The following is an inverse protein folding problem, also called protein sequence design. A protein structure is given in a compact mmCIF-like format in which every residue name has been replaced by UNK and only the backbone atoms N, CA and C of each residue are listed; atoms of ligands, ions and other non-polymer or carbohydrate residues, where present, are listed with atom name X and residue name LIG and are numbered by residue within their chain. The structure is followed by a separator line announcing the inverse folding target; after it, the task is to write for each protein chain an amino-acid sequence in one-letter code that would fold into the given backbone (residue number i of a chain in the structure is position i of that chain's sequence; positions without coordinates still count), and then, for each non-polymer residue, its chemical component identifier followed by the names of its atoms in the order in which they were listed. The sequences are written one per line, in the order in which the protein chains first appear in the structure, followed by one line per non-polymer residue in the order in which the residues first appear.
data_IF_414397078470
#
_entry.id   IF_414397078470
#
_cell.length_a   1.000
_cell.length_b   1.000
_cell.length_c   1.000
_cell.angle_alpha   90.00
_cell.angle_beta   90.00
_cell.angle_gamma   90.00
#
_symmetry.space_group_name_H-M   'P 1'
#
loop_
_entity.id
_entity.type
_entity.pdbx_description
1 polymer ?
#
# COMPACT_ATOMS: atom_id res chain seq x y z
N UNK A 1 21.67 -29.49 -9.64
CA UNK A 1 22.26 -28.28 -8.96
C UNK A 1 22.66 -28.68 -7.77
N UNK A 2 22.15 -29.48 -6.54
CA UNK A 2 22.08 -29.90 -5.30
C UNK A 2 24.12 -30.83 -5.58
N UNK A 3 24.38 -31.56 -6.41
CA UNK A 3 25.40 -32.15 -6.66
C UNK A 3 26.47 -31.07 -7.06
N UNK A 4 26.55 -29.39 -7.91
CA UNK A 4 27.33 -29.36 -8.39
C UNK A 4 27.44 -28.11 -7.24
N UNK A 5 26.48 -27.97 -6.06
CA UNK A 5 27.42 -26.78 -4.83
C UNK A 5 27.82 -27.58 -3.95
N UNK A 6 27.83 -29.33 -3.73
CA UNK A 6 28.42 -30.12 -3.10
C UNK A 6 29.96 -30.15 -3.52
N UNK A 7 29.97 -30.33 -5.18
CA UNK A 7 31.24 -30.30 -5.78
C UNK A 7 32.12 -28.90 -5.30
N UNK A 8 31.75 -27.56 -5.69
CA UNK A 8 32.04 -26.58 -5.08
C UNK A 8 32.34 -26.58 -3.98
N UNK A 9 31.48 -26.41 -2.63
CA UNK A 9 31.87 -26.61 -1.75
C UNK A 9 33.32 -27.58 -0.94
N UNK A 10 33.11 -28.70 -1.72
CA UNK A 10 34.16 -29.72 -1.47
C UNK A 10 35.25 -28.99 -1.55
N UNK A 11 35.43 -28.59 -3.22
CA UNK A 11 36.55 -28.05 -3.69
C UNK A 11 36.99 -26.79 -2.85
N UNK A 12 36.24 -26.07 -2.13
CA UNK A 12 36.52 -24.66 -1.05
C UNK A 12 37.15 -25.13 -0.15
N UNK A 13 36.84 -26.10 0.60
CA UNK A 13 37.16 -26.85 1.79
C UNK A 13 38.73 -27.46 1.65
N UNK A 14 38.93 -27.92 0.32
CA UNK A 14 40.11 -29.04 0.20
C UNK A 14 41.13 -27.67 -0.20
N UNK A 15 41.03 -26.60 -1.04
CA UNK A 15 41.85 -25.75 -1.75
C UNK A 15 42.10 -26.18 -2.97
N UNK A 16 41.37 -27.75 -3.65
CA UNK A 16 41.39 -28.24 -4.64
C UNK A 16 40.42 -28.61 -5.50
N UNK A 17 40.72 -27.21 -6.81
CA UNK A 17 40.08 -27.22 -7.91
C UNK A 17 39.43 -27.82 -9.48
N UNK A 18 40.65 -29.06 -9.32
CA UNK A 18 41.03 -29.51 -10.17
C UNK A 18 39.85 -30.91 -10.41
N UNK A 19 38.40 -31.09 -9.64
CA UNK A 19 37.77 -31.41 -10.02
C UNK A 19 36.28 -30.81 -10.64
N UNK A 20 37.12 -30.03 -10.31
CA UNK A 20 35.71 -28.69 -10.75
C UNK A 20 36.19 -28.27 -12.30
N UNK A 21 34.97 -28.92 -13.47
CA UNK A 21 35.15 -28.84 -14.62
C UNK A 21 34.28 -27.57 -15.70
N UNK A 22 35.07 -27.22 -16.60
CA UNK A 22 34.49 -25.95 -17.61
C UNK A 22 33.03 -25.76 -16.98
N UNK A 23 32.25 -27.41 -17.16
CA UNK A 23 30.95 -27.33 -17.52
C UNK A 23 29.97 -26.72 -15.98
N UNK A 24 31.08 -27.29 -14.83
CA UNK A 24 30.83 -26.63 -13.50
C UNK A 24 30.66 -25.13 -13.46
N UNK A 25 31.77 -24.79 -13.71
CA UNK A 25 31.69 -23.26 -13.86
C UNK A 25 30.61 -22.48 -14.49
N UNK A 26 30.62 -22.81 -15.89
CA UNK A 26 29.47 -22.35 -16.30
C UNK A 26 28.39 -22.13 -15.98
N UNK A 27 27.84 -22.98 -15.22
CA UNK A 27 26.35 -23.10 -14.31
C UNK A 27 26.56 -22.62 -12.93
N UNK A 28 27.93 -22.47 -12.24
CA UNK A 28 28.08 -21.87 -10.64
C UNK A 28 27.39 -20.82 -10.60
N UNK A 29 27.18 -19.87 -11.15
CA UNK A 29 26.06 -18.72 -11.07
C UNK A 29 25.11 -18.92 -10.40
N UNK A 30 23.99 -19.96 -10.98
CA UNK A 30 22.97 -20.84 -10.40
C UNK A 30 22.93 -20.96 -9.62
N UNK A 31 23.89 -21.44 -8.73
CA UNK A 31 24.27 -22.01 -7.58
C UNK A 31 24.58 -21.21 -6.36
N UNK A 32 24.81 -19.92 -6.67
CA UNK A 32 24.88 -19.13 -5.93
C UNK A 32 24.55 -18.50 -4.67
N UNK A 33 23.01 -18.78 -5.25
CA UNK A 33 21.94 -18.79 -4.38
C UNK A 33 20.92 -19.61 -3.50
N UNK A 34 21.56 -20.33 -4.08
CA UNK A 34 20.69 -22.09 -3.44
C UNK A 34 21.33 -22.60 -2.35
N UNK A 35 20.34 -23.17 -1.34
CA UNK A 35 19.85 -23.46 -0.51
C UNK A 35 20.21 -22.70 1.03
N UNK A 36 20.11 -23.32 1.99
CA UNK A 36 19.69 -22.59 3.45
C UNK A 36 20.95 -21.48 3.46
N UNK A 37 22.72 -21.80 3.01
CA UNK A 37 23.43 -21.38 3.71
C UNK A 37 23.63 -21.00 1.38
N UNK A 38 23.90 -19.41 1.43
CA UNK A 38 23.99 -19.07 -0.16
C UNK A 38 25.46 -19.23 -0.54
N UNK A 39 26.14 -19.89 -1.48
CA UNK A 39 27.83 -19.90 -1.74
C UNK A 39 27.79 -18.34 -2.25
N UNK A 40 27.15 -17.51 -2.06
CA UNK A 40 27.92 -15.72 -2.48
C UNK A 40 28.56 -15.92 -0.79
N UNK A 41 27.93 -16.29 0.26
CA UNK A 41 28.38 -15.98 1.46
C UNK A 41 29.58 -16.58 1.63
N UNK A 42 29.82 -17.85 0.89
CA UNK A 42 31.01 -18.49 1.48
C UNK A 42 32.67 -17.92 0.47
N UNK A 43 33.62 -17.15 1.22
CA UNK A 43 34.27 -16.62 0.26
C UNK A 43 35.71 -17.30 -0.30
N UNK A 44 35.66 -18.57 0.10
CA UNK A 44 36.55 -19.61 -0.89
C UNK A 44 36.28 -20.27 -2.04
N UNK A 45 34.74 -19.81 -2.47
CA UNK A 45 34.22 -20.06 -3.56
C UNK A 45 33.54 -19.18 -4.57
N UNK A 46 33.10 -18.20 -4.20
CA UNK A 46 33.12 -16.79 -4.67
C UNK A 46 34.35 -15.85 -4.92
N UNK A 47 35.74 -16.79 -4.25
CA UNK A 47 37.26 -15.82 -4.80
C UNK A 47 37.08 -16.83 -5.86
N UNK A 48 36.88 -18.12 -5.87
CA UNK A 48 37.48 -18.86 -6.50
C UNK A 48 37.01 -18.88 -7.58
N UNK A 49 35.46 -18.42 -8.16
CA UNK A 49 34.37 -18.73 -9.35
C UNK A 49 34.77 -17.17 -9.74
N UNK A 50 35.09 -16.23 -9.07
CA UNK A 50 35.67 -14.68 -10.02
C UNK A 50 36.44 -14.73 -9.94
N UNK A 51 37.68 -15.62 -9.61
CA UNK A 51 39.01 -15.61 -10.18
C UNK A 51 38.83 -16.75 -11.57
N UNK A 52 38.05 -17.73 -11.63
CA UNK A 52 37.69 -18.28 -12.87
C UNK A 52 37.22 -17.39 -13.98
N UNK A 53 36.38 -16.92 -13.59
CA UNK A 53 35.39 -15.78 -14.62
C UNK A 53 36.17 -14.30 -15.11
N UNK A 54 37.31 -14.65 -14.43
CA UNK A 54 38.00 -13.06 -15.18
C UNK A 54 38.94 -14.10 -15.90
N UNK A 55 39.32 -15.27 -16.00
CA UNK A 55 40.39 -15.79 -16.95
C UNK A 55 39.95 -16.62 -18.44
N UNK A 56 38.50 -16.91 -17.80
CA UNK A 56 37.67 -17.54 -18.99
C UNK A 56 36.16 -16.61 -19.09
N UNK A 57 36.15 -15.38 -19.42
CA UNK A 57 34.98 -15.12 -19.79
C UNK A 57 34.26 -14.78 -20.84
N UNK A 58 33.62 -16.08 -21.07
CA UNK A 58 32.71 -16.81 -22.45
C UNK A 58 31.84 -15.20 -22.16
N UNK A 59 30.99 -15.20 -23.40
CA UNK A 59 29.73 -14.74 -23.58
C UNK A 59 28.64 -15.71 -22.62
N UNK A 60 28.72 -17.00 -22.57
CA UNK A 60 27.77 -17.54 -21.65
C UNK A 60 27.92 -17.42 -20.54
N UNK A 61 28.93 -17.35 -19.78
CA UNK A 61 29.82 -16.62 -18.36
C UNK A 61 29.22 -15.58 -18.12
N UNK A 62 29.78 -14.46 -18.93
CA UNK A 62 29.01 -13.48 -18.45
C UNK A 62 27.37 -13.06 -18.52
N UNK A 63 27.12 -13.86 -19.28
CA UNK A 63 25.38 -13.63 -19.36
C UNK A 63 24.86 -13.78 -18.24
N UNK A 64 25.10 -15.37 -18.01
CA UNK A 64 25.05 -15.93 -16.82
C UNK A 64 25.04 -15.57 -15.37
N UNK A 65 26.26 -14.98 -15.30
CA UNK A 65 26.63 -14.52 -13.81
C UNK A 65 25.61 -12.90 -13.96
N UNK A 66 25.77 -12.31 -14.93
CA UNK A 66 24.80 -10.71 -15.05
C UNK A 66 23.26 -11.27 -14.94
N UNK A 67 23.11 -12.28 -15.52
CA UNK A 67 21.38 -12.85 -14.93
C UNK A 67 21.23 -12.94 -13.80
N UNK A 68 21.73 -13.65 -12.91
CA UNK A 68 22.60 -13.86 -11.59
C UNK A 68 22.34 -12.62 -10.77
N UNK A 69 23.15 -11.53 -10.77
CA UNK A 69 23.36 -10.53 -10.31
C UNK A 69 21.93 -9.63 -10.27
N UNK A 70 21.27 -9.52 -11.49
CA UNK A 70 20.35 -8.90 -11.85
C UNK A 70 18.69 -9.63 -10.86
N UNK A 71 18.62 -10.67 -11.22
CA UNK A 71 17.76 -11.70 -10.44
C UNK A 71 17.93 -11.65 -8.96
N UNK A 72 18.88 -11.77 -8.34
CA UNK A 72 19.55 -11.84 -6.94
C UNK A 72 19.88 -11.17 -6.23
N UNK A 73 19.98 -9.80 -6.89
CA UNK A 73 20.77 -8.56 -6.08
C UNK A 73 20.43 -8.16 -5.06
N UNK A 74 21.15 -7.62 -4.10
CA UNK A 74 21.07 -7.45 -2.75
C UNK A 74 22.31 -6.49 -2.50
N UNK A 75 22.18 -5.10 -2.43
CA UNK A 75 22.81 -4.08 -1.86
C UNK A 75 23.47 -4.48 -0.45
N UNK A 76 23.27 -5.19 0.72
CA UNK A 76 23.57 -4.85 1.20
C UNK A 76 24.79 -6.74 1.70
N UNK A 77 24.45 -7.29 0.97
CA UNK A 77 25.50 -8.60 0.85
C UNK A 77 26.92 -8.37 0.33
N UNK A 78 28.06 -8.16 0.50
CA UNK A 78 28.91 -8.11 0.25
C UNK A 78 29.23 -8.99 -1.17
N UNK A 79 28.86 -10.30 -1.28
CA UNK A 79 28.93 -10.74 -2.63
C UNK A 79 28.81 -10.27 -3.84
N UNK A 80 27.65 -9.13 -3.92
CA UNK A 80 27.55 -8.59 -4.83
C UNK A 80 27.88 -7.46 -5.44
N UNK A 81 29.05 -7.15 -4.25
CA UNK A 81 29.65 -5.80 -4.44
C UNK A 81 31.36 -6.25 -5.08
N UNK A 82 31.46 -7.47 -5.13
CA UNK A 82 32.42 -8.28 -5.72
C UNK A 82 32.18 -8.77 -6.73
N UNK A 83 30.88 -9.22 -6.97
CA UNK A 83 30.63 -9.28 -8.83
C UNK A 83 30.29 -8.30 -9.67
N UNK A 84 29.86 -6.77 -8.70
CA UNK A 84 29.33 -5.88 -9.30
C UNK A 84 31.20 -5.05 -9.79
N UNK A 85 32.02 -5.62 -8.90
CA UNK A 85 33.45 -4.95 -9.46
C UNK A 85 33.82 -5.56 -10.37
N UNK A 86 33.88 -6.93 -10.26
CA UNK A 86 34.36 -8.09 -11.42
C UNK A 86 33.96 -7.96 -12.87
N UNK A 87 31.98 -7.72 -12.66
CA UNK A 87 31.27 -7.38 -13.98
C UNK A 87 32.06 -5.92 -14.42
N UNK A 88 32.12 -4.73 -13.96
CA UNK A 88 32.62 -3.29 -14.22
C UNK A 88 33.49 -3.79 -15.04
N UNK A 89 35.02 -4.57 -14.45
CA UNK A 89 36.04 -4.73 -14.83
C UNK A 89 35.90 -5.36 -16.26
N UNK A 90 35.23 -5.99 -16.55
CA UNK A 90 35.01 -7.64 -17.26
C UNK A 90 34.24 -6.25 -18.90
N UNK A 91 33.07 -5.77 -18.71
CA UNK A 91 32.15 -5.29 -19.55
C UNK A 91 32.94 -3.40 -20.27
N UNK A 92 34.03 -2.96 -19.47
CA UNK A 92 34.57 -2.14 -19.62
C UNK A 92 35.24 -1.82 -20.90
N UNK A 93 35.16 -1.10 -21.89
CA UNK A 93 35.30 -0.95 -23.09
C UNK A 93 34.65 -1.73 -24.30
N UNK A 94 33.90 -2.87 -23.72
CA UNK A 94 33.27 -3.51 -24.51
C UNK A 94 32.07 -3.10 -25.11
N UNK A 95 31.46 -2.71 -26.38
CA UNK A 95 30.44 -2.50 -26.60
C UNK A 95 28.78 -3.78 -26.76
N UNK A 96 29.39 -4.03 -25.58
CA UNK A 96 27.62 -4.62 -25.65
C UNK A 96 27.07 -3.36 -24.28
N UNK A 97 25.36 -4.07 -24.76
CA UNK A 97 24.44 -3.50 -23.81
C UNK A 97 24.71 -2.76 -22.19
N UNK A 98 25.64 -3.68 -21.91
CA UNK A 98 25.49 -4.26 -20.64
C UNK A 98 26.61 -2.79 -20.27
N UNK A 99 27.23 -2.87 -21.10
CA UNK A 99 28.44 -1.71 -20.69
C UNK A 99 27.76 -0.49 -20.82
N UNK A 100 26.79 -0.29 -21.80
CA UNK A 100 25.90 1.34 -22.46
C UNK A 100 25.61 1.02 -20.88
N UNK A 101 24.75 0.48 -20.47
CA UNK A 101 23.36 0.54 -19.21
C UNK A 101 24.47 0.96 -17.81
N UNK A 102 25.82 0.40 -17.70
CA UNK A 102 26.65 0.18 -16.56
C UNK A 102 27.51 1.56 -17.20
N UNK A 103 27.43 2.46 -17.95
CA UNK A 103 28.05 4.15 -17.73
C UNK A 103 26.75 4.75 -17.33
N UNK A 104 25.37 4.46 -18.21
CA UNK A 104 24.75 5.38 -17.87
C UNK A 104 24.21 5.45 -15.84
N UNK A 105 23.94 4.11 -16.10
CA UNK A 105 23.52 3.90 -14.87
C UNK A 105 24.08 3.30 -13.58
N UNK A 106 25.52 3.29 -13.59
CA UNK A 106 26.28 2.27 -13.07
C UNK A 106 25.35 0.85 -12.26
N UNK A 107 25.00 0.19 -13.10
CA UNK A 107 24.58 -0.98 -13.32
C UNK A 107 25.21 -2.43 -12.33
N UNK A 108 26.59 -1.71 -11.83
CA UNK A 108 27.16 -2.97 -11.30
C UNK A 108 27.71 -2.20 -10.13
N UNK A 109 27.23 -1.18 -9.89
CA UNK A 109 27.83 -0.58 -8.61
C UNK A 109 26.27 -0.65 -7.61
N UNK A 110 26.40 -1.74 -6.75
CA UNK A 110 25.02 -2.13 -5.64
C UNK A 110 24.64 -0.80 -4.99
N UNK A 111 25.33 0.11 -4.79
CA UNK A 111 24.80 1.24 -4.12
C UNK A 111 24.37 2.34 -4.80
N UNK A 112 24.73 2.60 -6.19
CA UNK A 112 24.16 3.41 -7.56
C UNK A 112 23.34 2.89 -8.06
N UNK A 113 23.57 1.88 -8.90
CA UNK A 113 22.70 1.40 -9.58
C UNK A 113 20.89 1.42 -9.48
N UNK A 114 20.24 1.08 -8.36
CA UNK A 114 19.08 1.45 -8.07
C UNK A 114 18.63 2.77 -8.29
N UNK A 115 19.36 3.72 -7.40
CA UNK A 115 19.03 5.31 -7.66
C UNK A 115 19.04 5.93 -9.09
N UNK A 116 20.10 5.38 -9.19
CA UNK A 116 20.06 6.10 -11.11
C UNK A 116 18.86 5.29 -11.84
N UNK A 117 18.64 3.97 -11.80
CA UNK A 117 17.33 3.53 -12.33
C UNK A 117 16.92 3.67 -12.73
N UNK A 118 16.13 4.29 -10.64
CA UNK A 118 15.17 4.78 -10.23
C UNK A 118 14.86 6.40 -10.84
N UNK A 119 15.66 7.44 -10.80
CA UNK A 119 15.67 8.64 -11.37
C UNK A 119 15.54 8.53 -13.16
N UNK A 120 15.80 7.38 -13.63
CA UNK A 120 15.99 7.28 -15.45
C UNK A 120 14.17 7.04 -15.83
N UNK A 121 14.20 5.95 -14.55
CA UNK A 121 12.43 5.90 -14.85
C UNK A 121 11.34 6.52 -14.25
N UNK A 122 11.57 7.54 -13.12
CA UNK A 122 10.51 8.66 -13.22
C UNK A 122 10.82 9.61 -13.79
N UNK A 123 11.68 10.12 -14.37
CA UNK A 123 12.48 11.43 -15.61
C UNK A 123 11.56 10.58 -16.77
N UNK A 124 11.85 10.05 -17.16
CA UNK A 124 11.70 9.44 -18.96
C UNK A 124 9.99 9.75 -19.05
N UNK A 125 10.30 10.09 -20.37
CA UNK A 125 8.84 10.47 -21.22
C UNK A 125 8.15 9.37 -21.20
N UNK A 126 8.85 8.16 -21.54
CA UNK A 126 7.84 6.73 -22.02
C UNK A 126 7.26 5.99 -20.83
N UNK A 127 6.41 5.38 -20.76
CA UNK A 127 5.83 4.42 -19.77
C UNK A 127 6.79 3.42 -19.36
N UNK A 128 7.26 3.23 -17.84
CA UNK A 128 8.23 2.86 -17.19
C UNK A 128 8.23 1.35 -17.53
N UNK A 129 7.80 0.84 -17.64
CA UNK A 129 7.74 -0.59 -18.13
C UNK A 129 8.57 -1.16 -19.54
N UNK A 130 8.02 0.09 -20.42
CA UNK A 130 7.90 0.05 -22.04
C UNK A 130 9.89 0.83 -22.00
N UNK A 131 10.09 1.51 -21.11
CA UNK A 131 11.48 2.22 -21.01
C UNK A 131 12.58 0.84 -20.63
N UNK A 132 11.74 0.15 -19.54
CA UNK A 132 12.24 -0.85 -18.85
C UNK A 132 12.89 -1.78 -20.10
N UNK A 133 12.15 -2.29 -20.61
CA UNK A 133 11.94 -2.98 -22.08
C UNK A 133 12.97 -3.03 -23.15
N UNK A 134 12.66 -1.52 -23.14
CA UNK A 134 13.84 -0.69 -24.37
C UNK A 134 15.29 -0.82 -24.19
N UNK A 135 15.43 -1.07 -22.48
CA UNK A 135 16.94 -0.98 -22.01
C UNK A 135 17.54 -2.25 -21.71
N UNK A 136 16.40 -3.45 -21.69
CA UNK A 136 16.74 -4.98 -21.81
C UNK A 136 16.20 -5.34 -20.46
N UNK A 137 15.75 -4.99 -19.77
CA UNK A 137 14.75 -5.74 -18.51
C UNK A 137 13.38 -5.89 -18.90
N UNK A 138 13.10 -6.74 -20.06
CA UNK A 138 12.26 -7.55 -20.59
C UNK A 138 11.90 -9.15 -19.93
N UNK A 139 11.04 -9.29 -20.81
CA UNK A 139 10.08 -11.23 -19.96
C UNK A 139 10.48 -11.03 -18.55
N UNK A 140 11.47 -12.15 -17.96
CA UNK A 140 11.55 -12.24 -16.55
C UNK A 140 12.23 -11.16 -15.77
N UNK A 141 13.70 -10.70 -16.38
CA UNK A 141 14.36 -9.32 -16.18
C UNK A 141 13.50 -8.20 -15.58
N UNK A 142 12.04 -8.02 -15.77
CA UNK A 142 11.10 -6.99 -15.67
C UNK A 142 10.64 -6.70 -14.06
N UNK A 143 11.08 -8.30 -13.25
CA UNK A 143 10.33 -8.60 -12.05
C UNK A 143 11.58 -9.32 -11.44
N UNK A 144 13.34 -8.48 -12.14
CA UNK A 144 14.48 -9.01 -11.45
C UNK A 144 14.29 -7.80 -10.01
N UNK A 145 14.74 -8.83 -9.22
CA UNK A 145 15.48 -7.86 -7.98
C UNK A 145 15.92 -6.44 -7.45
N UNK A 146 16.77 -6.59 -8.88
CA UNK A 146 17.60 -4.88 -8.65
C UNK A 146 16.56 -3.92 -9.47
N UNK A 147 15.48 -4.13 -10.39
CA UNK A 147 14.58 -3.54 -11.30
C UNK A 147 13.42 -3.20 -9.82
N UNK A 148 13.04 -4.33 -9.02
CA UNK A 148 12.46 -3.80 -7.21
C UNK A 148 12.82 -2.91 -6.51
N UNK A 149 14.03 -3.31 -6.19
CA UNK A 149 14.95 -1.97 -5.31
C UNK A 149 14.94 -0.95 -6.45
N UNK A 150 15.37 -0.62 -7.25
CA UNK A 150 14.59 0.70 -7.87
C UNK A 150 13.42 1.18 -7.68
N UNK A 151 12.45 0.49 -8.22
CA UNK A 151 10.95 1.01 -7.99
C UNK A 151 10.76 1.11 -6.15
N UNK A 152 11.50 0.76 -5.34
CA UNK A 152 11.79 1.32 -3.97
C UNK A 152 12.39 2.36 -3.80
N UNK A 153 13.58 2.83 -4.81
CA UNK A 153 14.26 3.84 -4.24
C UNK A 153 13.14 5.06 -4.83
N UNK A 154 12.51 5.16 -5.89
CA UNK A 154 11.60 5.77 -6.72
C UNK A 154 10.76 6.42 -5.52
N UNK A 155 9.86 5.50 -4.86
CA UNK A 155 9.18 5.37 -3.53
C UNK A 155 9.54 6.40 -2.47
N UNK A 156 10.68 5.65 -2.02
CA UNK A 156 11.49 6.28 -1.55
C UNK A 156 11.84 7.86 -1.77
N UNK A 157 12.01 8.49 -2.72
CA UNK A 157 12.33 9.65 -3.42
C UNK A 157 11.10 10.18 -3.04
N UNK A 158 9.98 9.87 -3.85
CA UNK A 158 9.00 10.86 -3.49
C UNK A 158 8.31 11.02 -2.16
N UNK A 159 8.56 10.09 -1.17
CA UNK A 159 8.34 10.17 0.44
C UNK A 159 9.37 11.42 1.06
N UNK A 160 10.46 11.42 0.44
CA UNK A 160 11.26 12.36 0.76
C UNK A 160 10.81 13.93 0.41
N UNK A 161 10.73 13.80 -0.75
CA UNK A 161 10.31 14.98 -1.43
C UNK A 161 9.20 15.87 -0.69
N UNK A 162 8.16 15.06 -0.05
CA UNK A 162 6.90 15.73 0.41
C UNK A 162 7.41 16.16 1.72
N UNK A 163 8.50 14.93 2.68
CA UNK A 163 8.77 15.39 3.65
C UNK A 163 9.95 17.01 4.05
N UNK A 164 10.54 16.92 2.76
CA UNK A 164 11.30 18.16 2.27
C UNK A 164 9.97 19.42 2.13
N UNK A 165 8.45 19.39 2.37
CA UNK A 165 7.79 19.93 1.61
C UNK A 165 7.88 20.54 0.00
N UNK A 166 8.12 19.46 -0.33
CA UNK A 166 8.15 19.99 -1.88
C UNK A 166 6.35 19.62 -2.08
N UNK A 167 5.90 20.13 -3.48
CA UNK A 167 4.54 20.21 -3.69
C UNK A 167 4.33 18.66 -4.95
N UNK A 168 3.30 17.97 -4.50
CA UNK A 168 3.47 16.36 -5.42
C UNK A 168 3.05 16.83 -6.59
N UNK A 169 4.05 16.10 -7.50
CA UNK A 169 3.28 16.13 -9.09
C UNK A 169 2.09 14.63 -9.48
N UNK A 170 1.05 15.50 -9.89
CA UNK A 170 0.03 14.78 -9.63
C UNK A 170 0.08 13.56 -11.22
N UNK A 171 1.11 13.27 -12.07
CA UNK A 171 1.00 12.55 -12.50
C UNK A 171 2.17 11.43 -12.03
N UNK A 172 2.88 11.38 -11.30
CA UNK A 172 3.38 10.32 -10.58
C UNK A 172 3.05 8.79 -9.93
N UNK A 173 1.65 8.71 -9.09
CA UNK A 173 0.78 7.86 -8.68
C UNK A 173 0.62 6.73 -10.14
N UNK A 174 0.06 7.35 -11.20
CA UNK A 174 0.05 6.86 -12.23
C UNK A 174 0.94 5.55 -12.92
N UNK A 175 2.35 6.90 -12.63
CA UNK A 175 3.21 6.24 -13.22
C UNK A 175 4.35 5.23 -12.01
N UNK A 176 3.97 5.29 -11.05
CA UNK A 176 4.76 4.48 -10.31
C UNK A 176 3.46 2.96 -10.31
N UNK A 177 2.34 2.72 -10.38
CA UNK A 177 1.22 2.23 -10.82
C UNK A 177 1.45 1.15 -12.50
N UNK A 178 2.06 2.16 -13.19
CA UNK A 178 2.18 1.29 -14.22
C UNK A 178 3.38 0.61 -14.58
N UNK A 179 4.63 1.46 -13.59
CA UNK A 179 5.69 0.45 -13.14
C UNK A 179 5.29 -0.97 -12.49
N UNK A 180 4.59 -0.88 -11.54
CA UNK A 180 4.67 -2.03 -10.75
C UNK A 180 3.38 -2.54 -10.72
N UNK A 181 2.55 -2.49 -11.56
CA UNK A 181 1.22 -2.93 -11.36
C UNK A 181 0.87 -3.91 -13.28
N UNK A 182 0.70 -4.95 -12.98
CA UNK A 182 0.54 -5.87 -14.88
C UNK A 182 -0.80 -6.56 -14.03
N UNK A 183 -1.90 -6.26 -14.73
CA UNK A 183 -3.35 -6.37 -14.10
C UNK A 183 -3.62 -6.25 -12.71
N UNK A 184 -3.79 -7.72 -12.19
CA UNK A 184 -4.14 -7.57 -11.01
C UNK A 184 -2.90 -8.00 -10.20
N UNK A 185 -1.48 -8.15 -11.00
CA UNK A 185 -0.51 -8.48 -10.38
C UNK A 185 0.36 -7.19 -9.92
N UNK A 186 1.37 -7.91 -8.82
CA UNK A 186 2.50 -6.71 -8.16
C UNK A 186 3.82 -7.47 -8.48
N UNK A 187 4.57 -6.92 -9.14
CA UNK A 187 5.38 -7.45 -10.14
C UNK A 187 6.43 -7.70 -8.82
N UNK A 188 7.22 -6.63 -8.12
CA UNK A 188 7.64 -6.87 -6.55
C UNK A 188 7.16 -6.94 -5.57
N UNK A 189 6.59 -7.91 -5.42
CA UNK A 189 5.60 -9.05 -4.27
C UNK A 189 7.02 -9.71 -3.04
N UNK A 190 7.94 -9.97 -3.96
CA UNK A 190 9.33 -10.95 -3.35
C UNK A 190 10.69 -9.86 -3.09
N UNK A 191 10.16 -8.56 -3.25
CA UNK A 191 10.89 -7.46 -2.86
C UNK A 191 10.88 -6.94 -1.00
N UNK A 192 11.35 -6.95 -0.22
CA UNK A 192 11.47 -6.56 0.91
C UNK A 192 10.57 -5.00 0.97
N UNK A 193 9.82 -4.58 1.58
CA UNK A 193 9.26 -3.28 1.64
C UNK A 193 8.67 -2.57 0.50
N UNK A 194 8.61 -3.32 -0.76
CA UNK A 194 8.09 -2.22 -2.00
C UNK A 194 6.70 -2.62 -2.06
N UNK A 195 5.73 -3.93 -1.32
CA UNK A 195 3.98 -2.68 -1.26
C UNK A 195 4.53 -1.84 -0.26
N UNK A 196 4.87 -1.84 1.03
CA UNK A 196 4.63 -0.67 1.91
C UNK A 196 5.06 1.34 1.79
N UNK A 197 6.30 0.61 0.51
CA UNK A 197 6.99 2.14 0.09
C UNK A 197 5.84 2.38 -0.94
N UNK A 198 5.38 1.91 -2.15
CA UNK A 198 3.92 1.77 -2.96
C UNK A 198 2.69 2.48 -2.18
N UNK A 199 2.69 1.91 -0.87
CA UNK A 199 1.27 2.86 -0.11
C UNK A 199 1.72 4.20 0.68
N UNK A 200 3.52 4.06 0.78
CA UNK A 200 3.70 5.22 1.73
C UNK A 200 3.88 6.46 0.57
N UNK A 201 4.35 6.25 -0.94
CA UNK A 201 4.46 7.40 -2.11
C UNK A 201 3.47 7.32 -2.31
N UNK A 202 2.42 6.86 -2.19
CA UNK A 202 0.96 7.30 -3.22
C UNK A 202 0.37 8.07 -1.83
N UNK A 203 0.28 8.14 -0.64
CA UNK A 203 -0.38 8.27 0.34
C UNK A 203 0.51 9.48 0.96
N UNK A 204 1.43 9.62 1.69
CA UNK A 204 2.08 10.79 2.34
C UNK A 204 2.65 11.64 1.74
N UNK A 205 2.13 12.35 0.49
CA UNK A 205 2.28 13.29 -0.16
C UNK A 205 1.32 14.35 0.11
N UNK A 206 -0.23 13.65 0.31
CA UNK A 206 -1.57 13.79 0.38
C UNK A 206 -2.07 14.23 1.51
N UNK A 207 -1.32 14.16 2.70
CA UNK A 207 -1.34 14.13 4.33
C UNK A 207 -1.65 15.95 4.23
N UNK A 208 -0.72 16.93 3.77
CA UNK A 208 -0.83 18.08 4.18
C UNK A 208 -1.40 18.84 2.85
N UNK A 209 -1.61 18.15 1.94
CA UNK A 209 -2.42 18.80 0.65
C UNK A 209 -3.43 18.10 -0.08
N UNK A 210 -4.28 18.13 -0.66
CA UNK A 210 -5.45 17.73 -0.52
C UNK A 210 -5.13 17.41 -1.88
N UNK A 211 -5.73 15.73 -1.67
CA UNK A 211 -5.98 15.35 -3.69
C UNK A 211 -6.62 15.57 -4.47
N UNK A 212 -6.67 15.35 -5.58
CA UNK A 212 -8.09 15.70 -6.36
C UNK A 212 -8.98 14.45 -5.95
N UNK A 213 -10.72 14.47 -6.02
CA UNK A 213 -11.09 13.38 -5.92
C UNK A 213 -11.12 12.19 -6.94
N UNK A 214 -10.75 12.33 -8.55
CA UNK A 214 -10.14 11.52 -9.08
C UNK A 214 -8.75 10.40 -8.44
N UNK A 215 -7.70 11.63 -8.23
CA UNK A 215 -6.55 10.79 -7.79
C UNK A 215 -6.79 10.18 -6.44
N UNK A 216 -7.63 10.64 -5.41
CA UNK A 216 -7.96 9.88 -4.65
C UNK A 216 -8.94 8.65 -4.61
N UNK A 217 -9.37 8.26 -5.50
CA UNK A 217 -10.38 7.40 -6.16
C UNK A 217 -9.34 6.25 -6.55
N UNK A 218 -9.02 6.44 -7.40
CA UNK A 218 -7.20 5.85 -8.19
C UNK A 218 -6.76 4.96 -6.72
N UNK A 219 -6.10 5.84 -6.54
CA UNK A 219 -5.19 5.59 -5.06
C UNK A 219 -5.36 4.33 -4.19
N UNK A 220 -7.09 4.81 -4.00
CA UNK A 220 -8.03 3.95 -2.97
C UNK A 220 -8.04 2.51 -3.86
N UNK A 221 -8.77 2.60 -5.13
CA UNK A 221 -8.31 1.26 -5.93
C UNK A 221 -7.84 0.28 -6.10
N UNK A 222 -6.17 1.11 -6.42
CA UNK A 222 -4.58 0.62 -6.28
C UNK A 222 -4.33 -0.31 -5.09
N UNK A 223 -4.65 0.38 -3.80
CA UNK A 223 -3.93 0.12 -2.78
C UNK A 223 -5.51 -1.23 -1.91
N UNK A 224 -6.68 -0.75 -2.31
CA UNK A 224 -7.84 -1.95 -1.61
C UNK A 224 -7.08 -2.89 -2.77
N UNK A 225 -6.96 -3.13 -3.71
CA UNK A 225 -6.42 -3.84 -4.41
C UNK A 225 -5.43 -4.97 -4.24
N UNK A 226 -4.14 -4.38 -3.71
CA UNK A 226 -3.21 -4.78 -3.28
C UNK A 226 -2.76 -5.13 -1.85
N UNK A 227 -3.66 -4.19 -0.90
CA UNK A 227 -3.67 -4.51 0.50
C UNK A 227 -4.55 -4.88 1.34
N UNK A 228 -5.72 -4.70 -0.19
CA UNK A 228 -7.12 -4.80 0.97
C UNK A 228 -7.61 -3.94 2.02
N UNK A 229 -8.76 -4.09 2.61
CA UNK A 229 -8.63 -2.48 3.49
C UNK A 229 -8.26 -2.77 4.75
N UNK A 230 -7.63 -1.75 5.07
CA UNK A 230 -6.77 -1.59 6.08
C UNK A 230 -7.78 -1.46 7.92
N UNK A 231 -8.51 -1.40 7.49
CA UNK A 231 -9.99 -1.67 8.92
C UNK A 231 -10.46 -2.99 8.94
N UNK A 232 -10.15 -3.92 8.21
CA UNK A 232 -9.87 -5.37 8.29
C UNK A 232 -9.24 -5.97 8.12
N UNK A 233 -8.20 -5.55 7.47
CA UNK A 233 -7.23 -6.30 7.44
C UNK A 233 -5.84 -5.46 7.67
N UNK A 234 -5.56 -5.46 9.15
CA UNK A 234 -4.41 -4.07 9.53
C UNK A 234 -2.80 -4.89 9.19
N UNK A 235 -2.88 -6.57 9.21
CA UNK A 235 -1.90 -7.22 9.20
C UNK A 235 -1.28 -6.98 7.91
N UNK A 236 -1.75 -6.92 6.35
CA UNK A 236 -1.41 -6.34 4.93
C UNK A 236 -1.06 -4.91 5.42
N UNK A 237 -1.02 -4.06 6.52
CA UNK A 237 -0.74 -2.87 6.71
C UNK A 237 0.78 -2.54 7.50
N UNK A 238 0.99 -3.93 8.11
CA UNK A 238 1.70 -3.67 9.59
C UNK A 238 2.67 -2.56 8.84
N UNK A 239 3.71 -2.80 7.92
CA UNK A 239 4.98 -2.37 7.21
C UNK A 239 4.86 -1.15 6.99
N UNK A 240 3.50 -0.34 6.87
CA UNK A 240 3.23 0.88 6.24
C UNK A 240 3.10 1.93 7.30
N UNK A 241 4.16 3.09 7.29
CA UNK A 241 3.59 3.81 8.34
C UNK A 241 2.14 4.57 8.81
N UNK A 242 2.31 4.88 9.87
CA UNK A 242 0.54 5.30 10.91
C UNK A 242 0.08 6.00 9.74
N UNK A 243 1.04 7.15 9.43
CA UNK A 243 0.75 8.58 8.95
C UNK A 243 -0.04 8.32 7.14
N UNK A 244 0.04 7.42 7.03
CA UNK A 244 -0.19 6.83 5.44
C UNK A 244 -1.61 5.52 6.12
N UNK A 245 -1.54 5.48 6.74
CA UNK A 245 -2.76 4.56 7.36
C UNK A 245 -3.91 5.65 7.86
N UNK A 246 -3.74 6.51 8.56
CA UNK A 246 -4.70 7.00 8.62
C UNK A 246 -4.90 7.70 7.63
N UNK A 247 -4.67 8.38 6.64
CA UNK A 247 -5.38 8.83 5.95
C UNK A 247 -5.91 7.95 4.63
N UNK A 248 -5.36 7.35 4.77
CA UNK A 248 -6.34 6.17 3.89
C UNK A 248 -7.65 6.03 5.26
N UNK A 249 -7.33 5.45 5.98
CA UNK A 249 -8.46 5.43 6.77
C UNK A 249 -9.83 6.79 6.60
N UNK A 250 -8.97 7.92 6.76
CA UNK A 250 -9.76 9.17 6.41
C UNK A 250 -10.95 9.23 5.42
N UNK A 251 -9.67 8.69 4.12
CA UNK A 251 -10.99 8.67 2.90
C UNK A 251 -11.39 7.61 3.31
N UNK A 252 -11.33 6.77 3.71
CA UNK A 252 -12.65 5.47 3.60
C UNK A 252 -13.58 6.16 4.57
N UNK A 253 -13.52 6.74 5.58
CA UNK A 253 -14.73 7.15 6.59
C UNK A 253 -15.27 8.59 5.84
N UNK A 254 -15.03 9.11 4.79
CA UNK A 254 -15.87 9.33 3.53
C UNK A 254 -16.88 8.92 3.32
N UNK A 255 -16.42 7.38 2.34
CA UNK A 255 -17.28 6.94 1.81
C UNK A 255 -18.20 6.03 2.90
N UNK A 256 -17.98 5.22 3.83
CA UNK A 256 -18.68 4.83 4.41
C UNK A 256 -19.77 6.14 5.15
N UNK A 257 -19.82 7.39 5.16
CA UNK A 257 -20.33 8.23 5.60
C UNK A 257 -20.96 8.60 4.23
N UNK A 258 -20.87 8.77 2.74
CA UNK A 258 -21.71 8.69 1.75
C UNK A 258 -22.46 7.19 1.82
N UNK A 259 -21.79 6.62 1.97
CA UNK A 259 -22.72 5.10 1.67
C UNK A 259 -24.00 4.79 2.81
N UNK A 260 -23.62 5.56 4.14
CA UNK A 260 -24.73 6.01 4.98
C UNK A 260 -25.92 7.10 4.54
N UNK A 261 -25.15 8.01 4.05
CA UNK A 261 -26.24 8.86 3.43
C UNK A 261 -26.92 8.74 2.08
N UNK A 262 -26.67 8.11 1.25
CA UNK A 262 -27.12 7.26 -0.20
C UNK A 262 -28.26 5.96 0.52
N UNK A 263 -27.67 5.23 0.69
CA UNK A 263 -29.33 4.72 1.58
C UNK A 263 -30.15 4.71 2.07
N UNK A 264 -29.79 5.62 3.20
CA UNK A 264 -30.77 6.71 3.95
C UNK A 264 -31.76 7.21 3.02
N UNK A 265 -30.72 8.39 1.86
CA UNK A 265 -31.62 9.10 0.48
C UNK A 265 -32.95 8.23 -0.10
N UNK A 266 -32.44 6.56 0.06
CA UNK A 266 -32.92 5.63 -1.29
C UNK A 266 -34.20 5.39 -0.08
N UNK A 267 -34.33 5.18 1.53
CA UNK A 267 -35.29 4.66 2.03
C UNK A 267 -36.23 5.62 2.62
N UNK A 268 -35.85 7.07 2.60
CA UNK A 268 -36.71 7.65 3.14
C UNK A 268 -38.07 8.43 2.29
N UNK A 269 -38.87 8.43 3.10
CA UNK A 269 -39.91 9.07 2.26
C UNK A 269 -40.04 10.81 2.48
N UNK A 270 -40.27 11.22 1.35
CA UNK A 270 -40.65 13.16 0.52
C UNK A 270 -40.69 13.41 1.89
N UNK A 271 -41.54 13.43 2.99
CA UNK A 271 -41.92 14.48 3.82
C UNK A 271 -40.34 14.67 5.13
N UNK A 272 -39.66 13.81 5.36
CA UNK A 272 -38.60 13.64 5.70
C UNK A 272 -37.21 14.51 5.35
N UNK A 273 -37.37 14.90 4.48
CA UNK A 273 -36.15 15.39 3.36
C UNK A 273 -35.39 16.63 4.14
N UNK A 274 -35.88 17.17 4.90
CA UNK A 274 -35.25 18.45 5.28
C UNK A 274 -34.52 18.03 7.00
N UNK A 275 -34.61 17.17 7.61
CA UNK A 275 -34.09 16.25 8.47
C UNK A 275 -32.74 15.86 7.93
N UNK A 276 -32.82 15.31 6.65
CA UNK A 276 -32.02 14.16 6.17
C UNK A 276 -30.62 15.31 5.98
N UNK A 277 -30.70 16.66 4.63
CA UNK A 277 -29.97 17.71 4.82
C UNK A 277 -29.57 18.19 5.98
N UNK A 278 -29.83 18.52 6.59
CA UNK A 278 -29.17 19.11 7.95
C UNK A 278 -28.25 17.78 8.41
N UNK A 279 -28.66 16.47 8.42
CA UNK A 279 -27.44 15.42 9.26
C UNK A 279 -26.43 15.53 8.16
N UNK A 280 -26.84 15.07 7.05
CA UNK A 280 -25.54 15.55 5.94
C UNK A 280 -24.50 16.55 6.08
N UNK A 281 -25.18 17.63 6.10
CA UNK A 281 -24.43 19.04 6.55
C UNK A 281 -23.80 18.54 7.72
N UNK A 282 -24.08 18.00 9.11
CA UNK A 282 -23.37 17.80 10.32
C UNK A 282 -22.49 17.27 10.17
N UNK A 283 -22.58 16.06 9.73
CA UNK A 283 -21.01 14.95 10.42
C UNK A 283 -20.28 15.24 8.88
N UNK A 284 -20.93 15.77 7.55
CA UNK A 284 -19.76 15.94 6.30
C UNK A 284 -18.90 17.11 7.09
N UNK A 285 -19.58 18.33 8.12
CA UNK A 285 -19.04 19.60 8.79
C UNK A 285 -17.77 18.76 9.80
N UNK A 286 -18.28 17.63 10.57
CA UNK A 286 -17.22 16.78 11.24
C UNK A 286 -15.78 16.50 10.08
N UNK A 287 -16.31 16.01 9.16
CA UNK A 287 -15.08 15.12 8.39
C UNK A 287 -14.44 16.18 7.67
N UNK A 288 -14.87 16.96 7.15
CA UNK A 288 -14.63 18.07 6.12
C UNK A 288 -12.89 19.13 7.45
N UNK A 289 -13.59 19.46 8.98
CA UNK A 289 -12.49 19.97 9.57
C UNK A 289 -11.59 18.55 10.27
N UNK A 290 -12.02 17.77 9.91
CA UNK A 290 -10.80 16.52 10.04
C UNK A 290 -11.11 15.89 12.05
N UNK A 291 -12.25 16.02 11.77
CA UNK A 291 -12.16 15.81 13.68
C UNK A 291 -13.41 14.46 13.51
N UNK A 292 -13.34 13.62 12.14
CA UNK A 292 -14.10 12.20 12.51
C UNK A 292 -12.55 11.45 11.52
N UNK A 293 -12.09 10.59 12.60
CA UNK A 293 -10.48 9.79 12.50
C UNK A 293 -11.64 8.72 11.50
N UNK A 294 -12.51 8.00 12.05
CA UNK A 294 -12.81 6.89 11.35
C UNK A 294 -14.49 7.13 11.30
N UNK A 295 -14.95 5.84 10.70
CA UNK A 295 -16.35 5.82 10.25
C UNK A 295 -16.31 4.11 9.99
N UNK A 296 -17.65 3.88 10.14
CA UNK A 296 -17.88 2.66 9.94
C UNK A 296 -19.82 2.78 9.55
N UNK A 297 -20.03 1.95 8.64
CA UNK A 297 -21.27 1.95 8.84
C UNK A 297 -21.89 0.43 8.81
N UNK A 298 -22.91 0.04 9.22
CA UNK A 298 -23.70 -0.82 9.64
C UNK A 298 -25.47 -1.08 9.44
N UNK A 299 -25.41 -1.67 8.59
CA UNK A 299 -26.95 -1.86 7.45
C UNK A 299 -27.97 -2.55 8.14
N UNK A 300 -28.70 -2.87 8.06
CA UNK A 300 -30.05 -3.85 8.11
C UNK A 300 -29.98 -4.71 7.18
N UNK A 301 -31.16 -5.64 6.83
CA UNK A 301 -31.01 -6.42 5.91
C UNK A 301 -31.05 -5.93 4.39
N UNK A 302 -32.12 -4.49 4.35
CA UNK A 302 -32.70 -4.38 3.13
C UNK A 302 -31.53 -3.15 2.53
N UNK A 303 -31.09 -2.61 3.83
CA UNK A 303 -30.20 -1.22 3.40
C UNK A 303 -28.46 -2.54 2.60
N UNK A 304 -28.16 -3.06 3.51
CA UNK A 304 -27.25 -3.58 2.87
C UNK A 304 -27.56 -4.57 1.30
N UNK A 305 -28.40 -4.79 1.35
CA UNK A 305 -29.31 -5.04 -0.04
C UNK A 305 -28.63 -3.80 -0.95
N UNK A 306 -29.50 -2.31 -1.03
CA UNK A 306 -28.97 -1.51 -1.58
C UNK A 306 -27.59 -1.17 -1.89
N UNK A 307 -26.85 -1.31 -0.61
CA UNK A 307 -25.26 -0.85 -0.72
C UNK A 307 -24.56 -1.75 -1.54
N UNK A 308 -25.17 -3.01 -1.32
CA UNK A 308 -24.72 -3.90 -2.41
C UNK A 308 -24.96 -3.63 -3.80
N UNK A 309 -25.99 -3.36 -4.37
CA UNK A 309 -26.43 -3.15 -5.46
C UNK A 309 -25.79 -1.56 -6.08
N UNK A 310 -25.48 -0.71 -5.56
CA UNK A 310 -24.89 0.63 -5.90
C UNK A 310 -23.72 0.51 -5.87
N UNK A 311 -22.80 -0.14 -5.24
CA UNK A 311 -21.79 -0.58 -5.39
C UNK A 311 -21.40 -1.54 -6.80
N UNK A 312 -21.95 -2.12 -7.23
CA UNK A 312 -22.09 -3.03 -8.18
C UNK A 312 -22.38 -2.21 -9.32
N UNK A 313 -23.45 -1.69 -9.27
CA UNK A 313 -23.75 -0.91 -10.62
C UNK A 313 -22.94 0.11 -10.76
N UNK A 314 -22.65 0.80 -10.45
CA UNK A 314 -21.70 2.37 -10.97
C UNK A 314 -19.90 1.47 -11.29
N UNK A 315 -19.98 2.58 -12.59
CA UNK A 315 -18.08 2.56 -12.75
C UNK A 315 -17.25 2.98 -11.07
N UNK A 316 -17.74 3.19 -10.41
CA UNK A 316 -17.57 3.69 -8.50
C UNK A 316 -16.99 1.90 -8.59
N UNK A 317 -16.06 1.62 -8.70
CA UNK A 317 -15.41 0.21 -7.97
C UNK A 317 -15.23 0.26 -6.80
N UNK A 318 -15.40 1.13 -5.69
CA UNK A 318 -15.36 0.93 -4.49
C UNK A 318 -16.04 0.64 -3.73
N UNK A 319 -15.64 -0.94 -3.66
CA UNK A 319 -16.08 -2.10 -2.91
C UNK A 319 -15.90 -1.65 -1.34
N UNK A 320 -16.39 -0.77 -0.30
CA UNK A 320 -15.99 -0.86 0.63
C UNK A 320 -16.85 -1.40 1.52
N UNK A 321 -16.24 -1.86 2.65
CA UNK A 321 -16.59 -3.03 3.28
C UNK A 321 -17.62 -2.18 4.31
N UNK A 322 -19.01 -3.30 4.96
CA UNK A 322 -19.68 -2.89 5.84
C UNK A 322 -19.93 -3.41 7.09
N UNK A 323 -20.41 -3.14 8.13
CA UNK A 323 -21.34 -4.36 8.99
C UNK A 323 -22.75 -4.51 8.49
N UNK A 324 -23.29 -5.83 9.13
CA UNK A 324 -24.50 -6.35 9.16
C UNK A 324 -25.29 -6.30 10.91
N UNK A 325 -26.06 -5.62 11.05
CA UNK A 325 -27.57 -6.51 11.93
C UNK A 325 -27.42 -8.13 12.00
N UNK A 326 -27.01 -8.72 12.93
CA UNK A 326 -27.25 -10.39 13.28
C UNK A 326 -29.16 -10.16 13.28
N UNK A 327 -29.03 -11.34 11.97
CA UNK A 327 -30.61 -11.50 12.39
C UNK A 327 -31.28 -10.81 11.55
N UNK A 328 -32.96 -9.98 11.91
CA UNK A 328 -33.44 -9.02 12.11
C UNK A 328 -33.44 -7.77 13.11
N UNK A 329 -32.58 -8.07 13.86
CA UNK A 329 -32.45 -7.17 15.05
C UNK A 329 -32.21 -5.94 14.74
N UNK A 330 -32.28 -5.36 13.48
CA UNK A 330 -31.87 -3.99 13.09
C UNK A 330 -33.62 -2.87 13.59
N UNK A 331 -34.08 -3.65 14.13
CA UNK A 331 -36.12 -3.25 13.69
C UNK A 331 -36.50 -2.89 12.65
N UNK A 332 -35.84 -1.97 12.24
CA UNK A 332 -36.49 -1.34 10.26
C UNK A 332 -35.35 -2.08 9.67
N UNK A 333 -35.44 -3.35 8.50
CA UNK A 333 -35.05 -3.95 7.67
C UNK A 333 -34.33 -2.45 6.47
N UNK A 334 -34.69 -1.35 6.67
CA UNK A 334 -33.94 -0.18 6.10
C UNK A 334 -33.20 0.43 6.56
N UNK A 335 -32.73 0.10 8.14
CA UNK A 335 -31.88 0.86 9.20
C UNK A 335 -30.70 0.83 8.88
N UNK A 336 -29.92 1.87 9.18
CA UNK A 336 -28.61 2.16 8.87
C UNK A 336 -27.99 3.33 10.24
N UNK A 337 -26.66 2.69 10.50
CA UNK A 337 -25.88 3.34 11.58
C UNK A 337 -24.54 3.50 11.35
N UNK A 338 -24.27 4.56 11.12
CA UNK A 338 -23.27 5.36 11.32
C UNK A 338 -22.24 5.23 12.56
N UNK A 339 -21.52 4.46 12.30
CA UNK A 339 -20.51 4.56 13.97
C UNK A 339 -19.21 5.13 13.47
N UNK A 340 -18.18 6.46 14.34
CA UNK A 340 -17.51 7.37 13.87
C UNK A 340 -16.87 7.46 15.24
N UNK A 341 -15.17 7.14 15.14
CA UNK A 341 -14.38 7.85 16.21
C UNK A 341 -14.37 9.27 15.81
N UNK A 342 -14.25 9.73 16.73
CA UNK A 342 -14.71 11.58 16.82
C UNK A 342 -13.62 11.99 17.85
N UNK A 343 -12.60 12.32 17.92
CA UNK A 343 -11.08 12.70 19.05
C UNK A 343 -11.07 11.23 19.43
N UNK A 344 -11.60 11.18 21.25
CA UNK A 344 -11.61 10.20 21.76
C UNK A 344 -12.90 9.14 22.33
N UNK A 345 -13.96 10.17 21.26
CA UNK A 345 -15.01 9.42 21.57
C UNK A 345 -15.77 8.78 20.33
N UNK A 346 -16.89 7.72 20.72
CA UNK A 346 -17.15 6.97 19.56
C UNK A 346 -18.36 7.33 19.75
N UNK A 347 -19.59 7.69 18.30
CA UNK A 347 -20.54 8.12 18.07
C UNK A 347 -21.28 7.35 17.44
N UNK A 348 -22.84 6.93 17.63
CA UNK A 348 -23.17 5.96 16.83
C UNK A 348 -24.54 7.07 16.42
N UNK A 349 -24.73 7.24 15.58
CA UNK A 349 -25.82 7.71 14.59
C UNK A 349 -26.71 6.63 13.92
N UNK A 350 -28.07 7.11 14.27
CA UNK A 350 -28.94 5.76 13.87
C UNK A 350 -29.94 6.76 12.49
N UNK A 351 -30.09 5.88 12.02
CA UNK A 351 -30.79 6.53 10.66
C UNK A 351 -32.36 6.36 11.06
N UNK A 352 -33.41 6.59 10.46
CA UNK A 352 -34.59 6.88 10.39
C UNK A 352 -35.01 7.44 12.08
N UNK A 353 -36.13 7.35 12.98
CA UNK A 353 -36.24 8.05 13.54
C UNK A 353 -35.29 7.28 15.29
N UNK A 354 -34.06 7.08 14.89
CA UNK A 354 -33.57 7.07 16.00
C UNK A 354 -32.81 7.99 16.61
N UNK A 355 -31.99 7.43 17.73
CA UNK A 355 -30.82 8.38 18.08
C UNK A 355 -29.51 8.48 18.08
N UNK A 356 -28.76 9.45 18.15
CA UNK A 356 -27.34 9.49 18.00
C UNK A 356 -26.90 9.14 19.49
N UNK A 357 -26.15 8.60 19.90
CA UNK A 357 -25.87 7.62 20.95
C UNK A 357 -23.86 7.88 20.88
N UNK A 358 -23.55 8.11 22.36
CA UNK A 358 -21.93 8.70 22.29
C UNK A 358 -21.44 8.24 23.19
N UNK A 359 -20.23 7.36 23.74
CA UNK A 359 -19.48 6.73 24.66
C UNK A 359 -18.36 7.40 24.60
N UNK A 360 -17.87 7.47 26.28
CA UNK A 360 -16.95 8.51 26.58
C UNK A 360 -15.65 7.40 26.80
N UNK A 361 -14.34 7.92 26.72
CA UNK A 361 -13.54 6.95 27.05
C UNK A 361 -13.45 6.08 27.95
N UNK A 362 -13.37 5.05 27.99
CA UNK A 362 -13.84 3.93 29.75
C UNK A 362 -14.67 3.16 29.46
N UNK A 363 -15.95 3.54 29.07
CA UNK A 363 -17.01 3.24 29.31
C UNK A 363 -17.21 1.19 28.47
N UNK A 364 -17.58 0.71 29.79
CA UNK A 364 -17.59 -0.81 29.20
C UNK A 364 -18.36 -1.77 28.15
N UNK A 365 -19.71 -0.76 27.56
CA UNK A 365 -20.33 -0.58 26.84
C UNK A 365 -19.93 -0.30 25.43
N UNK A 366 -18.58 0.47 25.21
CA UNK A 366 -18.21 0.92 23.98
C UNK A 366 -18.15 0.19 22.72
N UNK A 367 -18.85 0.25 21.99
CA UNK A 367 -18.80 -0.49 20.09
C UNK A 367 -17.82 -0.69 20.01
N UNK A 368 -17.09 -1.60 19.32
CA UNK A 368 -16.40 -1.69 18.45
C UNK A 368 -15.86 -1.61 17.20
N UNK A 369 -15.36 -0.49 16.54
CA UNK A 369 -15.18 -0.37 15.05
C UNK A 369 -14.86 -1.37 14.09
N UNK A 370 -15.38 -1.53 12.70
CA UNK A 370 -14.87 -2.33 11.62
C UNK A 370 -15.67 -3.90 12.27
N UNK A 371 -16.17 -4.32 13.07
CA UNK A 371 -17.29 -5.39 12.95
C UNK A 371 -18.10 -5.74 11.88
N UNK A 372 -17.99 -7.32 11.79
CA UNK A 372 -18.67 -7.68 10.30
C UNK A 372 -20.20 -7.55 10.81
N UNK A 373 -20.54 -8.11 11.67
CA UNK A 373 -21.62 -7.93 12.54
C UNK A 373 -21.83 -7.39 13.93
N UNK A 374 -23.13 -6.90 14.13
CA UNK A 374 -23.43 -6.31 14.98
C UNK A 374 -24.61 -6.62 15.47
N UNK A 375 -25.04 -7.12 17.18
CA UNK A 375 -26.64 -6.41 17.63
C UNK A 375 -26.63 -5.82 17.81
N UNK A 376 -28.22 -5.39 18.05
CA UNK A 376 -28.88 -4.38 18.12
C UNK A 376 -28.37 -3.12 19.39
N UNK A 377 -28.11 -3.86 20.41
CA UNK A 377 -27.84 -3.87 22.34
C UNK A 377 -26.09 -3.27 22.05
N UNK A 378 -25.31 -3.49 21.07
CA UNK A 378 -24.23 -2.98 20.86
C UNK A 378 -23.83 -1.63 20.72
N UNK A 379 -24.82 -0.96 20.08
CA UNK A 379 -25.03 0.34 19.39
C UNK A 379 -25.93 1.02 19.62
N UNK A 380 -26.97 0.91 21.26
CA UNK A 380 -28.00 1.55 21.50
C UNK A 380 -27.49 1.90 23.15
N UNK A 381 -26.95 0.51 23.54
CA UNK A 381 -26.97 0.20 25.40
C UNK A 381 -25.87 1.08 25.79
N UNK A 382 -26.13 1.74 26.85
CA UNK A 382 -24.96 1.86 27.68
C UNK A 382 -24.29 3.23 27.32
N UNK A 383 -24.99 4.21 26.16
CA UNK A 383 -24.19 5.43 26.23
C UNK A 383 -24.29 6.32 26.83
N UNK A 384 -23.36 7.11 27.83
CA UNK A 384 -22.97 8.44 28.19
C UNK A 384 -23.69 9.31 27.89
N UNK A 385 -24.40 9.77 26.49
CA UNK A 385 -24.90 10.42 26.12
C UNK A 385 -26.13 10.10 24.83
N UNK A 386 -26.98 10.20 24.87
CA UNK A 386 -28.29 9.86 23.94
C UNK A 386 -29.06 11.21 23.75
N UNK A 387 -28.97 11.43 22.11
CA UNK A 387 -29.70 12.84 21.78
C UNK A 387 -30.65 11.88 20.48
N UNK A 388 -32.56 12.25 20.53
CA UNK A 388 -32.87 11.96 19.61
C UNK A 388 -32.64 13.31 18.50
N UNK A 389 -33.10 13.31 17.14
CA UNK A 389 -33.13 14.19 16.09
C UNK A 389 -34.12 15.19 16.46
N UNK A 390 -34.48 15.74 17.43
CA UNK A 390 -35.54 16.48 17.46
C UNK A 390 -35.00 17.98 17.93
N UNK A 391 -35.69 18.44 17.98
CA UNK A 391 -34.85 20.51 18.62
C UNK A 391 -33.86 20.56 18.98
N UNK A 392 -33.12 21.53 18.40
CA UNK A 392 -31.52 21.76 19.07
C UNK A 392 -30.74 20.68 19.08
N UNK A 393 -31.04 19.50 18.00
CA UNK A 393 -29.91 18.19 18.42
C UNK A 393 -28.46 18.53 17.99
N UNK A 394 -28.44 19.40 16.81
CA UNK A 394 -27.01 20.06 16.41
C UNK A 394 -26.31 20.27 17.10
N UNK A 395 -26.61 21.41 18.24
CA UNK A 395 -26.07 22.06 18.90
C UNK A 395 -25.58 21.24 20.09
N UNK A 396 -26.97 20.74 20.67
CA UNK A 396 -26.54 19.94 21.88
C UNK A 396 -25.55 18.65 21.35
N UNK A 397 -25.16 17.96 20.43
CA UNK A 397 -24.53 17.05 19.96
C UNK A 397 -23.40 17.63 19.84
N UNK A 398 -22.62 18.77 19.20
CA UNK A 398 -21.86 19.64 18.67
C UNK A 398 -21.55 19.64 20.36
N UNK A 399 -21.89 20.77 21.08
CA UNK A 399 -21.12 20.93 22.45
C UNK A 399 -21.34 19.91 23.20
N UNK A 400 -22.18 18.64 23.38
CA UNK A 400 -21.09 17.49 23.97
C UNK A 400 -20.09 17.15 23.58
N UNK A 401 -19.93 17.33 22.32
CA UNK A 401 -18.35 16.62 21.60
C UNK A 401 -17.73 17.57 21.96
N UNK A 402 -17.95 18.97 21.97
CA UNK A 402 -16.92 19.88 22.40
C UNK A 402 -16.19 19.96 23.62
N UNK A 403 -17.25 19.63 24.44
CA UNK A 403 -16.71 19.55 26.13
C UNK A 403 -15.88 18.27 26.27
N UNK A 404 -16.01 17.16 25.23
CA UNK A 404 -15.06 15.95 26.05
C UNK A 404 -13.87 16.05 24.92
N UNK A 405 -13.55 16.64 23.81
CA UNK A 405 -12.74 16.61 22.74
C UNK A 405 -12.28 18.21 22.72
N UNK A 406 -12.25 19.13 22.97
CA UNK A 406 -12.11 20.35 22.59
C UNK A 406 -12.54 21.23 21.02
N UNK A 407 -12.98 19.88 20.31
CA UNK A 407 -13.20 20.16 19.22
C UNK A 407 -14.42 21.50 19.12
N UNK A 408 -14.10 22.32 18.36
CA UNK A 408 -15.02 23.28 17.89
C UNK A 408 -15.14 23.88 16.29
N UNK A 409 -16.46 24.45 16.51
CA UNK A 409 -16.61 24.81 15.09
C UNK A 409 -17.83 25.66 15.37
N UNK A 410 -17.97 26.79 13.95
CA UNK A 410 -19.21 28.10 14.34
C UNK A 410 -20.16 26.91 14.22
N UNK A 411 -21.88 27.28 14.79
CA UNK A 411 -22.81 27.07 14.07
C UNK A 411 -22.91 27.24 12.60
N UNK A 412 -22.43 27.88 11.80
CA UNK A 412 -22.75 27.70 10.53
C UNK A 412 -22.24 26.98 9.58
N UNK A 413 -21.27 26.32 10.06
CA UNK A 413 -20.37 25.17 9.44
C UNK A 413 -21.36 24.01 9.58
N UNK A 414 -21.82 23.31 10.32
CA UNK A 414 -22.64 22.44 10.79
C UNK A 414 -24.49 22.31 11.03
N UNK A 415 -24.83 23.70 11.35
CA UNK A 415 -26.25 23.84 10.93
C UNK A 415 -27.01 23.98 10.06
#
# INVERSE_FOLDING_TARGET
MPELRERLLTAAASGDWAGVGERDWRYASECLSFGEQPLINNDGVIEAYLAYVRQNHTPAIINGLIRYYLWHFDAERPGFRRIGALLSDIIEGSRSRWAELHRLYRLFDPAEAPRRLAAAVMAGERQPRDFLAQIGFSGSLMAARLVGDAFVRACEAIVADAAAGRPPLPAYPVRLVSWSVKGKEFLYGGVPRARPALAEALLLPWVSVAASTELRDFIKRVLLGLLKEPRINPVAWSDVSDAAQRLMCHWLAKVSLEQFLEVVDETVQVHHSRMWSSRRKFWNAYYEKGYMQEAWVVFGRRGAAIARYTSGTADRHEIVSFGTFIGDQSGDPRQAVLIMKIGTLIVADWSHNGCCHIWLPGNPNVPKLFQREYFRSDLTSGSDFEKPHVKFWQAEIHDHIRNHTGFWMPSGDYM
#
